data_IF_643260129283
#
_entry.id   IF_643260129283
#
_cell.length_a   1.000
_cell.length_b   1.000
_cell.length_c   1.000
_cell.angle_alpha   90.00
_cell.angle_beta   90.00
_cell.angle_gamma   90.00
#
_symmetry.space_group_name_H-M   'P 1'
#
loop_
_entity.id
_entity.type
_entity.pdbx_description
1 polymer ?
#
# COMPACT_ATOMS: atom_id res chain seq x y z
N UNK A 1 -3.81 2.25 -31.25
CA UNK A 1 -4.14 3.28 -31.30
C UNK A 1 -4.75 3.24 -29.36
N UNK A 2 -3.96 4.10 -29.45
CA UNK A 2 -4.26 4.48 -27.79
C UNK A 2 -5.30 5.00 -27.11
N UNK A 3 -6.37 5.01 -26.49
CA UNK A 3 -7.63 5.94 -26.17
C UNK A 3 -7.00 6.02 -24.35
N UNK A 4 -7.69 7.33 -23.94
CA UNK A 4 -7.27 7.80 -22.70
C UNK A 4 -8.28 6.35 -21.76
N UNK A 5 -7.85 5.74 -20.82
CA UNK A 5 -8.94 4.77 -20.25
C UNK A 5 -8.89 5.49 -18.39
N UNK A 6 -8.46 6.44 -18.51
CA UNK A 6 -8.60 7.23 -17.21
C UNK A 6 -8.69 8.60 -17.80
N UNK A 7 -9.54 9.55 -16.53
CA UNK A 7 -9.85 10.78 -16.58
C UNK A 7 -9.28 11.50 -15.53
N UNK A 8 -8.91 12.92 -15.77
CA UNK A 8 -8.30 13.64 -14.46
C UNK A 8 -9.48 14.04 -13.56
N UNK A 9 -8.50 14.04 -12.26
CA UNK A 9 -8.94 13.45 -10.96
C UNK A 9 -9.47 12.26 -10.18
N UNK A 10 -9.44 11.07 -11.29
CA UNK A 10 -9.93 10.34 -11.08
C UNK A 10 -8.70 9.24 -10.50
N UNK A 11 -9.08 8.28 -9.30
CA UNK A 11 -8.57 7.81 -8.40
C UNK A 11 -8.50 6.39 -8.95
N UNK A 12 -7.10 6.16 -8.93
CA UNK A 12 -6.07 5.02 -9.28
C UNK A 12 -5.14 4.27 -8.59
N UNK A 13 -5.03 2.83 -8.50
CA UNK A 13 -3.84 2.71 -8.26
C UNK A 13 -2.90 2.73 -8.83
N UNK A 14 -1.88 2.42 -8.00
CA UNK A 14 -0.32 2.92 -9.34
C UNK A 14 0.36 1.39 -8.77
N UNK A 15 0.58 0.21 -9.90
CA UNK A 15 0.80 -0.92 -9.59
C UNK A 15 2.76 -1.03 -8.78
N UNK A 16 3.06 -0.12 -9.75
CA UNK A 16 4.97 0.44 -9.30
C UNK A 16 5.29 0.82 -8.10
N UNK A 17 4.25 1.93 -7.44
CA UNK A 17 4.27 2.06 -6.38
C UNK A 17 3.50 1.37 -5.33
N UNK A 18 2.41 0.86 -5.25
CA UNK A 18 1.90 0.43 -4.75
C UNK A 18 1.01 1.40 -3.86
N UNK A 19 0.52 2.50 -4.26
CA UNK A 19 0.02 3.30 -3.69
C UNK A 19 -1.22 4.03 -4.47
N UNK A 20 -2.26 4.49 -3.97
CA UNK A 20 -3.38 5.36 -4.31
C UNK A 20 -3.27 6.61 -4.69
N UNK A 21 -3.63 6.88 -6.16
CA UNK A 21 -3.34 8.43 -6.16
C UNK A 21 -4.42 9.22 -7.21
N UNK A 22 -4.30 10.33 -7.34
CA UNK A 22 -5.42 11.11 -8.50
C UNK A 22 -4.30 11.27 -9.48
N UNK A 23 -5.10 10.83 -10.51
CA UNK A 23 -4.73 11.14 -11.46
C UNK A 23 -5.12 12.97 -12.04
N UNK A 24 -3.73 13.60 -11.91
CA UNK A 24 -3.37 15.21 -11.91
C UNK A 24 -3.86 15.59 -13.58
N UNK A 25 -3.37 14.85 -14.41
CA UNK A 25 -2.82 15.21 -16.02
C UNK A 25 -2.88 13.60 -16.65
N UNK A 26 -3.88 14.22 -17.82
CA UNK A 26 -3.72 12.64 -18.72
C UNK A 26 -2.90 13.37 -20.48
N UNK A 27 -1.58 13.24 -20.42
CA UNK A 27 -0.73 13.42 -21.34
C UNK A 27 -0.85 12.54 -22.73
N UNK A 28 -1.83 12.90 -23.83
CA UNK A 28 -1.40 12.11 -24.84
C UNK A 28 -0.14 12.01 -25.38
N UNK A 29 0.43 10.90 -25.83
CA UNK A 29 1.52 11.46 -26.79
C UNK A 29 1.29 11.16 -28.54
N UNK A 30 1.07 11.61 -29.06
CA UNK A 30 1.38 12.55 -30.51
C UNK A 30 2.34 11.88 -31.58
N UNK A 31 2.24 11.39 -32.78
CA UNK A 31 3.13 11.26 -33.72
C UNK A 31 2.68 12.05 -34.77
N UNK A 32 3.65 12.41 -35.29
CA UNK A 32 3.23 13.13 -36.77
C UNK A 32 2.54 12.52 -37.83
N UNK A 33 1.23 12.42 -38.81
CA UNK A 33 0.46 12.43 -39.92
C UNK A 33 -0.47 11.02 -38.65
N UNK A 34 -0.38 11.02 -37.69
CA UNK A 34 -1.32 9.78 -37.21
C UNK A 34 -2.30 10.99 -36.29
N UNK A 35 -4.00 10.63 -36.61
CA UNK A 35 -4.82 11.59 -36.28
C UNK A 35 -5.13 11.13 -35.02
N UNK A 36 -4.43 9.57 -34.27
CA UNK A 36 -4.88 9.69 -32.81
C UNK A 36 -3.83 9.75 -32.11
N UNK A 37 -3.64 9.07 -30.51
CA UNK A 37 -2.19 9.07 -30.35
C UNK A 37 -1.97 7.98 -29.80
N UNK A 38 -0.43 7.77 -29.89
CA UNK A 38 0.43 6.27 -29.98
C UNK A 38 0.44 5.73 -28.58
N UNK A 39 0.18 6.60 -27.72
CA UNK A 39 0.20 6.33 -25.92
C UNK A 39 -0.34 7.33 -25.68
N UNK A 40 -0.82 6.63 -24.22
CA UNK A 40 -1.30 7.51 -23.28
C UNK A 40 -0.75 7.83 -21.86
N UNK A 41 -0.17 8.70 -21.42
CA UNK A 41 0.65 8.85 -20.02
C UNK A 41 -0.09 9.35 -19.21
N UNK A 42 -0.21 9.24 -17.78
CA UNK A 42 -0.88 9.74 -16.76
C UNK A 42 0.20 9.93 -15.57
N UNK A 43 0.10 11.42 -15.54
CA UNK A 43 0.83 12.05 -14.13
C UNK A 43 -0.11 12.50 -13.19
N UNK A 44 0.21 11.54 -11.94
CA UNK A 44 -0.72 11.27 -10.81
C UNK A 44 0.08 11.95 -9.78
N UNK A 45 1.12 12.89 -9.70
CA UNK A 45 1.49 13.76 -8.53
C UNK A 45 2.98 13.16 -7.96
N UNK A 46 3.74 11.69 -8.71
CA UNK A 46 4.57 10.70 -8.01
C UNK A 46 5.98 10.91 -8.75
N UNK A 47 6.34 11.93 -9.21
CA UNK A 47 7.22 12.61 -9.74
C UNK A 47 7.95 11.73 -11.36
N UNK A 48 6.84 10.92 -12.06
CA UNK A 48 6.99 9.95 -13.32
C UNK A 48 5.23 10.24 -13.64
N UNK A 49 5.35 9.74 -15.32
CA UNK A 49 4.41 9.86 -15.94
C UNK A 49 4.23 8.28 -16.00
N UNK A 50 2.86 7.76 -15.98
CA UNK A 50 2.30 5.89 -15.72
C UNK A 50 1.88 5.62 -17.20
N UNK A 51 2.17 4.28 -17.57
CA UNK A 51 0.97 3.69 -18.40
C UNK A 51 -0.19 3.47 -17.71
N UNK A 52 -1.12 3.25 -18.35
CA UNK A 52 -2.73 2.90 -18.35
C UNK A 52 -2.31 1.15 -17.76
N UNK A 53 -1.47 0.78 -17.94
CA UNK A 53 -1.11 -1.00 -17.79
C UNK A 53 -0.40 -0.83 -16.35
N UNK A 54 0.07 0.21 -15.81
CA UNK A 54 0.82 0.46 -14.58
C UNK A 54 -0.59 1.13 -13.61
N UNK A 55 -1.97 1.20 -14.00
CA UNK A 55 -2.43 1.74 -13.36
C UNK A 55 -3.81 1.17 -13.45
N UNK A 56 -4.86 0.88 -12.15
CA UNK A 56 -6.07 0.11 -12.31
C UNK A 56 -6.90 1.12 -11.23
N UNK A 57 -8.33 1.27 -11.62
CA UNK A 57 -9.20 1.77 -11.04
C UNK A 57 -9.68 0.76 -9.71
N UNK A 58 -10.88 0.95 -8.64
CA UNK A 58 -11.05 0.07 -7.76
C UNK A 58 -12.11 -0.20 -8.25
N UNK A 59 -11.79 -1.69 -9.08
CA UNK A 59 -12.95 -2.24 -8.96
C UNK A 59 -13.69 -2.66 -7.69
N UNK A 60 -15.02 -2.87 -7.66
CA UNK A 60 -15.84 -2.39 -7.03
C UNK A 60 -16.08 -4.09 -6.33
N UNK A 61 -15.42 -4.74 -7.03
CA UNK A 61 -15.62 -6.22 -6.54
C UNK A 61 -14.57 -7.13 -6.03
N UNK A 62 -13.35 -6.32 -5.26
CA UNK A 62 -12.44 -6.56 -4.36
C UNK A 62 -13.52 -6.76 -2.36
N UNK A 63 -13.51 -7.81 -2.77
CA UNK A 63 -14.43 -8.10 -1.09
C UNK A 63 -13.90 -7.48 -0.19
N UNK A 64 -14.83 -6.48 0.32
CA UNK A 64 -15.09 -5.75 1.76
C UNK A 64 -14.41 -6.62 2.96
N UNK A 65 -13.07 -6.95 2.66
CA UNK A 65 -12.58 -7.11 4.29
C UNK A 65 -11.78 -5.77 4.54
N UNK A 66 -13.04 -5.29 5.55
CA UNK A 66 -13.68 -4.31 6.58
C UNK A 66 -12.46 -2.97 6.61
N UNK A 67 -11.30 -3.01 6.12
CA UNK A 67 -10.07 -2.16 6.89
C UNK A 67 -9.59 -1.72 5.49
N UNK A 68 -9.97 -0.17 5.43
CA UNK A 68 -9.76 0.74 4.10
C UNK A 68 -7.68 1.26 4.31
N UNK A 69 -7.27 0.07 4.85
CA UNK A 69 -5.61 0.36 4.85
C UNK A 69 -5.21 0.85 3.77
N UNK A 70 -4.31 1.94 3.27
CA UNK A 70 -4.02 2.07 2.42
C UNK A 70 -2.64 3.73 2.30
N UNK A 71 -2.13 3.32 1.56
CA UNK A 71 -0.99 4.23 1.58
C UNK A 71 -1.29 5.46 0.50
N UNK A 72 -1.22 6.71 1.42
CA UNK A 72 -1.19 8.13 0.64
C UNK A 72 0.30 8.80 0.63
N UNK A 73 0.19 9.70 -0.46
CA UNK A 73 1.26 10.62 -0.57
C UNK A 73 1.61 11.80 0.21
N UNK A 74 1.76 12.42 1.20
CA UNK A 74 1.40 13.42 2.13
C UNK A 74 2.65 14.26 1.08
N UNK A 75 2.95 15.45 0.81
CA UNK A 75 3.76 16.76 0.33
C UNK A 75 4.94 16.62 1.48
N UNK A 76 6.04 16.71 1.18
CA UNK A 76 7.03 17.14 2.08
C UNK A 76 7.20 18.51 1.98
N UNK A 77 6.96 19.21 2.73
CA UNK A 77 6.27 21.04 3.14
C UNK A 77 7.57 21.42 3.90
N UNK A 78 8.47 20.79 3.93
CA UNK A 78 10.16 20.89 5.13
C UNK A 78 10.86 20.80 3.88
N UNK A 79 10.80 20.57 2.72
CA UNK A 79 12.15 19.87 2.09
C UNK A 79 11.85 19.92 0.16
N UNK A 80 12.30 20.74 -0.36
CA UNK A 80 12.07 20.82 -1.99
C UNK A 80 12.50 19.10 -2.71
N UNK A 81 11.94 18.49 -3.98
CA UNK A 81 11.91 17.46 -4.72
C UNK A 81 13.51 17.64 -5.10
N UNK A 82 14.08 18.69 -5.26
CA UNK A 82 15.60 18.40 -5.74
C UNK A 82 16.53 18.37 -4.41
N UNK A 83 16.04 19.00 -2.94
CA UNK A 83 16.92 18.75 -2.25
C UNK A 83 16.29 17.12 -1.24
N UNK A 84 15.64 16.05 -1.66
CA UNK A 84 15.35 14.51 -1.49
C UNK A 84 15.41 13.88 -2.75
N UNK A 85 16.08 14.46 -3.61
CA UNK A 85 16.19 13.78 -5.12
C UNK A 85 16.66 12.29 -4.77
N UNK A 86 17.16 11.55 -3.56
CA UNK A 86 17.63 10.68 -3.37
C UNK A 86 16.29 9.54 -2.93
N UNK A 87 15.44 9.95 -2.60
CA UNK A 87 13.69 9.68 -2.48
C UNK A 87 13.10 8.94 -3.46
N UNK A 88 12.85 7.69 -3.80
CA UNK A 88 12.52 7.02 -4.00
C UNK A 88 11.12 7.61 -5.00
N UNK A 89 10.58 8.81 -4.12
CA UNK A 89 9.56 9.96 -4.46
C UNK A 89 9.51 11.44 -4.15
N UNK A 90 10.93 12.15 -4.55
CA UNK A 90 11.05 13.08 -4.00
C UNK A 90 9.81 14.19 -3.80
N UNK A 91 9.87 14.89 -2.89
CA UNK A 91 8.53 16.14 -2.59
C UNK A 91 7.90 15.58 -1.54
N UNK A 92 7.49 14.11 -1.39
CA UNK A 92 6.56 13.11 -0.48
C UNK A 92 6.94 12.16 0.38
N UNK A 93 6.25 11.91 1.05
CA UNK A 93 6.44 10.73 1.96
C UNK A 93 5.09 9.94 2.21
N UNK A 94 5.46 8.80 2.34
CA UNK A 94 3.98 7.92 2.69
C UNK A 94 3.64 8.04 4.12
N UNK A 95 2.42 8.02 3.81
CA UNK A 95 0.98 8.19 5.21
C UNK A 95 0.28 6.58 5.03
N UNK A 96 0.02 5.67 5.83
CA UNK A 96 -0.77 4.77 6.00
C UNK A 96 -1.93 5.22 6.60
N UNK A 97 -3.02 5.29 6.36
CA UNK A 97 -4.33 5.51 6.68
C UNK A 97 -5.40 4.34 7.03
N UNK A 98 -6.01 3.80 7.92
CA UNK A 98 -6.43 3.36 7.97
C UNK A 98 -8.12 3.87 8.36
N UNK A 99 -9.29 4.99 8.03
CA UNK A 99 -10.39 4.71 7.42
C UNK A 99 -10.60 5.39 6.14
N UNK A 100 -11.96 6.12 5.87
CA UNK A 100 -12.39 6.48 4.54
C UNK A 100 -12.25 7.83 4.25
N UNK A 101 -12.01 8.56 5.73
CA UNK A 101 -11.66 9.78 5.44
C UNK A 101 -10.36 10.13 5.48
N UNK A 102 -9.41 9.51 5.18
CA UNK A 102 -7.62 9.03 4.78
C UNK A 102 -7.17 10.02 6.55
N UNK A 103 -7.92 9.39 7.31
CA UNK A 103 -7.42 9.25 8.70
C UNK A 103 -6.91 8.50 9.86
N UNK A 104 -6.79 8.19 10.60
CA UNK A 104 -5.96 7.03 11.30
C UNK A 104 -4.45 6.80 10.86
N UNK A 105 -4.27 5.54 11.65
CA UNK A 105 -3.05 4.73 10.74
C UNK A 105 -1.61 5.20 11.10
N UNK A 106 -0.35 5.04 10.26
CA UNK A 106 0.70 5.13 10.98
C UNK A 106 1.10 5.80 9.84
N UNK A 107 2.23 7.08 10.33
CA UNK A 107 3.07 8.34 9.99
C UNK A 107 4.46 8.18 10.35
N UNK A 108 5.94 8.38 9.13
CA UNK A 108 6.46 8.20 10.13
C UNK A 108 7.18 10.05 10.28
N UNK A 109 7.98 9.78 11.32
CA UNK A 109 8.79 11.30 11.29
C UNK A 109 9.55 11.76 10.32
N UNK A 110 9.74 12.98 10.00
CA UNK A 110 10.44 13.12 8.61
C UNK A 110 11.90 13.20 8.04
N UNK A 111 12.44 13.14 9.35
CA UNK A 111 14.21 12.80 9.57
C UNK A 111 14.46 11.12 9.41
N UNK A 112 13.08 10.48 10.26
CA UNK A 112 13.51 8.93 9.69
C UNK A 112 13.37 8.62 8.13
N UNK A 113 12.32 9.25 7.38
CA UNK A 113 12.27 8.98 6.40
C UNK A 113 13.66 9.69 5.54
N UNK A 114 13.98 10.29 5.44
CA UNK A 114 15.13 10.91 5.04
C UNK A 114 16.68 10.09 5.19
N UNK A 115 17.03 9.43 6.27
CA UNK A 115 17.55 8.78 6.95
C UNK A 115 17.67 7.32 6.29
N UNK A 116 16.30 7.07 5.49
CA UNK A 116 16.34 5.42 4.89
C UNK A 116 14.77 5.31 4.73
N UNK A 117 14.49 6.04 3.17
CA UNK A 117 13.40 5.90 2.58
C UNK A 117 12.98 4.99 2.06
N UNK A 118 14.04 4.09 1.45
CA UNK A 118 13.14 2.53 0.93
C UNK A 118 12.63 1.82 1.84
N UNK A 119 13.55 2.04 3.40
CA UNK A 119 12.99 1.56 3.89
C UNK A 119 11.61 1.87 4.94
N UNK A 120 11.73 2.63 5.07
CA UNK A 120 10.39 3.33 5.33
C UNK A 120 9.34 3.01 4.03
N UNK A 121 9.27 3.26 2.69
CA UNK A 121 8.76 2.57 2.17
C UNK A 121 8.19 1.25 2.05
N UNK A 122 9.17 0.08 2.19
CA UNK A 122 8.58 -1.04 2.60
C UNK A 122 7.87 -1.47 4.06
N UNK A 123 8.37 -0.29 4.76
CA UNK A 123 7.47 -0.97 6.12
C UNK A 123 5.73 -0.29 5.34
N UNK A 124 5.73 0.89 4.88
CA UNK A 124 4.48 1.53 5.06
C UNK A 124 3.62 0.86 4.07
N UNK A 125 4.34 0.01 2.96
CA UNK A 125 3.67 -1.03 2.10
C UNK A 125 3.32 -2.73 3.03
N UNK A 126 4.12 -2.28 3.71
CA UNK A 126 3.39 -4.33 4.68
C UNK A 126 2.54 -3.49 5.52
N UNK A 127 2.51 -2.43 6.47
CA UNK A 127 1.62 -2.02 7.15
C UNK A 127 0.19 -2.54 6.34
N UNK A 128 0.02 -1.03 5.42
CA UNK A 128 -1.12 -1.01 4.43
C UNK A 128 -1.60 -2.29 4.36
N UNK A 129 -0.66 -3.06 4.09
CA UNK A 129 -1.60 -5.07 3.77
C UNK A 129 -1.86 -5.84 4.73
N UNK A 130 -1.08 -5.35 6.03
CA UNK A 130 -1.40 -5.73 7.54
C UNK A 130 -3.03 -6.82 7.13
N UNK A 131 -4.14 -5.87 7.18
CA UNK A 131 -5.17 -6.69 7.65
C UNK A 131 -5.40 -7.87 6.31
N UNK A 132 -5.16 -7.57 4.89
CA UNK A 132 -5.05 -8.85 4.35
C UNK A 132 -4.12 -9.70 4.45
N UNK A 133 -3.30 -9.68 4.60
CA UNK A 133 -1.86 -10.64 5.54
C UNK A 133 -2.73 -11.54 6.46
N UNK A 134 -3.48 -10.65 7.71
CA UNK A 134 -3.82 -10.99 8.84
C UNK A 134 -5.39 -12.33 8.48
N UNK A 135 -5.91 -11.77 7.14
CA UNK A 135 -7.24 -12.36 6.65
C UNK A 135 -6.80 -13.89 6.09
N UNK A 136 -5.57 -13.82 5.33
CA UNK A 136 -5.18 -15.20 4.53
C UNK A 136 -4.33 -15.77 5.78
N UNK A 137 -3.92 -15.88 6.70
CA UNK A 137 -2.88 -16.30 8.36
C UNK A 137 -4.53 -16.88 8.22
N UNK A 138 -5.39 -16.05 8.64
CA UNK A 138 -6.70 -17.16 9.68
C UNK A 138 -7.28 -17.75 8.23
N UNK A 139 -7.13 -17.50 6.98
CA UNK A 139 -7.90 -18.71 6.16
C UNK A 139 -7.20 -19.26 5.80
N UNK A 140 -5.88 -19.52 6.05
CA UNK A 140 -5.13 -20.49 5.62
C UNK A 140 -4.72 -21.97 7.31
N UNK A 141 -4.94 -21.36 8.47
CA UNK A 141 -4.53 -21.92 9.49
C UNK A 141 -6.04 -22.58 9.69
N UNK A 142 -7.34 -22.48 9.09
CA UNK A 142 -8.44 -22.68 9.45
C UNK A 142 -8.53 -24.06 7.87
N UNK A 143 -8.01 -23.83 6.72
CA UNK A 143 -8.09 -25.08 5.53
C UNK A 143 -7.03 -26.14 6.27
N UNK A 144 -5.75 -25.52 6.98
CA UNK A 144 -4.93 -26.67 7.60
C UNK A 144 -5.32 -27.30 8.41
N UNK A 145 -6.39 -26.85 10.03
CA UNK A 145 -7.23 -27.76 10.87
C UNK A 145 -8.38 -28.37 9.86
N UNK A 146 -8.96 -27.86 9.09
CA UNK A 146 -10.02 -28.71 8.40
C UNK A 146 -9.44 -30.16 7.54
N UNK A 147 -8.52 -30.28 7.03
CA UNK A 147 -7.55 -31.19 6.67
C UNK A 147 -6.66 -32.15 7.46
N UNK A 148 -7.57 -33.24 8.01
CA UNK A 148 -6.67 -34.19 8.92
C UNK A 148 -5.26 -34.66 7.72
N UNK A 149 -4.98 -34.45 6.92
CA UNK A 149 -3.86 -35.23 5.52
C UNK A 149 -3.06 -34.64 5.69
N UNK A 150 -2.95 -33.10 6.22
CA UNK A 150 -1.55 -32.28 6.41
C UNK A 150 -0.38 -32.62 6.93
N UNK A 151 0.53 -32.74 6.41
CA UNK A 151 2.07 -32.80 6.99
C UNK A 151 2.34 -31.85 8.48
N UNK A 152 2.84 -32.55 9.26
CA UNK A 152 3.08 -32.19 10.56
C UNK A 152 3.76 -30.82 10.33
N UNK A 153 4.78 -30.47 9.67
CA UNK A 153 5.36 -29.14 9.42
C UNK A 153 3.89 -28.23 9.18
N UNK A 154 3.20 -28.09 7.96
CA UNK A 154 2.13 -27.38 7.75
C UNK A 154 1.25 -27.00 8.98
N UNK A 155 0.84 -28.27 10.25
CA UNK A 155 0.47 -28.26 11.04
C UNK A 155 1.17 -27.18 12.03
N UNK A 156 1.81 -27.20 12.21
CA UNK A 156 3.32 -26.70 12.76
C UNK A 156 2.82 -25.09 12.71
N UNK A 157 3.17 -25.13 11.35
CA UNK A 157 3.15 -23.20 10.70
C UNK A 157 1.53 -23.13 11.06
N UNK A 158 0.83 -23.35 10.78
CA UNK A 158 -0.73 -22.85 10.74
C UNK A 158 -1.04 -23.16 12.48
N UNK A 159 -0.17 -23.31 13.94
CA UNK A 159 -0.57 -23.36 14.95
C UNK A 159 0.70 -21.90 15.06
N UNK A 160 1.30 -21.40 14.35
CA UNK A 160 2.40 -20.83 14.84
C UNK A 160 1.58 -19.32 14.57
N UNK A 161 0.77 -19.42 13.31
CA UNK A 161 -0.45 -18.19 12.61
C UNK A 161 -1.53 -18.06 13.66
N UNK A 162 -2.07 -19.17 14.09
CA UNK A 162 -2.95 -19.07 14.81
C UNK A 162 -2.59 -18.35 16.25
N UNK A 163 -1.58 -18.52 16.53
CA UNK A 163 -0.75 -18.04 17.91
C UNK A 163 -0.97 -16.47 17.77
N UNK A 164 0.11 -16.05 16.83
CA UNK A 164 -0.13 -14.20 16.01
C UNK A 164 -1.12 -13.81 15.81
N UNK A 165 -2.35 -14.82 15.06
CA UNK A 165 -3.93 -14.36 14.47
C UNK A 165 -3.94 -13.78 16.27
N UNK A 166 -4.02 -14.45 17.15
CA UNK A 166 -4.66 -14.48 18.85
C UNK A 166 -4.30 -13.28 19.65
N UNK A 167 -2.68 -13.10 19.34
CA UNK A 167 -2.23 -11.81 19.88
C UNK A 167 -2.58 -10.65 18.88
N UNK A 168 -2.52 -10.78 17.99
CA UNK A 168 -2.83 -9.27 17.04
C UNK A 168 -4.62 -8.59 17.02
N UNK A 169 -5.20 -10.21 17.35
CA UNK A 169 -6.98 -9.57 17.72
C UNK A 169 -7.15 -9.52 19.44
N UNK A 170 -6.18 -9.89 20.26
CA UNK A 170 -6.13 -9.70 21.55
C UNK A 170 -6.53 -8.30 22.31
N UNK A 171 -7.15 -8.02 22.70
CA UNK A 171 -7.65 -6.30 23.55
C UNK A 171 -6.82 -6.02 24.42
N UNK A 172 -6.18 -4.78 24.73
CA UNK A 172 -6.04 -4.03 25.78
C UNK A 172 -6.31 -4.95 26.68
N UNK A 173 -5.11 -5.36 27.58
CA UNK A 173 -5.37 -5.50 29.00
C UNK A 173 -5.89 -8.05 29.40
N UNK A 174 -6.21 -8.09 28.01
CA UNK A 174 -6.03 -9.52 28.65
C UNK A 174 -4.44 -10.39 28.70
N UNK A 175 -4.57 -11.36 29.54
CA UNK A 175 -3.56 -11.94 30.18
C UNK A 175 -2.93 -12.44 28.91
N UNK A 176 -1.45 -11.86 28.41
CA UNK A 176 -1.03 -12.56 27.40
C UNK A 176 0.01 -11.54 26.47
N UNK A 177 -0.18 -10.68 26.20
CA UNK A 177 0.34 -9.29 26.02
C UNK A 177 1.12 -8.65 26.98
N UNK A 178 2.47 -9.93 26.90
CA UNK A 178 3.78 -9.05 28.03
C UNK A 178 4.43 -7.99 27.02
N UNK A 179 3.83 -6.47 26.97
CA UNK A 179 4.55 -5.67 26.47
C UNK A 179 6.02 -5.58 27.25
N UNK A 180 7.07 -5.83 26.69
CA UNK A 180 7.95 -5.85 26.83
C UNK A 180 8.52 -4.35 26.98
N UNK A 181 8.36 -3.49 28.13
CA UNK A 181 9.02 -1.98 28.00
C UNK A 181 10.34 -2.33 27.45
N UNK A 182 10.65 -1.49 26.56
CA UNK A 182 11.89 -1.20 26.65
C UNK A 182 12.27 -0.54 27.61
N UNK A 183 13.54 -0.91 28.39
CA UNK A 183 13.89 -0.08 29.29
C UNK A 183 15.28 0.53 28.52
N UNK A 184 15.46 1.80 28.67
CA UNK A 184 15.94 2.81 28.62
C UNK A 184 17.33 2.45 28.34
#
# INVERSE_FOLDING_TARGET
>A
MAKAIFHKHQRVFVHPVGTWALVERVKPQWVRDVEEPVKVFYDCGLGRDFLASELSVEDSAGENTGSNWRILRAANKWQTPEECAHHPFPGTYPVVVTDQQNWGGWRTPGAEYDRDPHRIEAQARLIAQAPRLLALAEAMARAVADNPECGPELVGLARQMSETVRTVRAKPGEPGLTTRHAAE
#
